data_IF_741704360116
#
_entry.id   IF_741704360116
#
_cell.length_a   1.000
_cell.length_b   1.000
_cell.length_c   1.000
_cell.angle_alpha   90.00
_cell.angle_beta   90.00
_cell.angle_gamma   90.00
#
_symmetry.space_group_name_H-M   'P 1'
#
loop_
_entity.id
_entity.type
_entity.pdbx_description
1 polymer ?
#
# COMPACT_ATOMS: atom_id res chain seq x y z
N UNK A 1 61.94 -25.63 40.48
CA UNK A 1 61.59 -26.49 39.50
C UNK A 1 59.91 -26.17 38.97
N UNK A 2 59.16 -25.69 39.67
CA UNK A 2 57.84 -25.40 39.47
C UNK A 2 57.14 -24.00 38.32
N UNK A 3 57.99 -22.37 38.43
CA UNK A 3 57.86 -21.69 37.75
C UNK A 3 57.37 -21.56 36.23
N UNK A 4 58.24 -22.26 35.09
CA UNK A 4 57.97 -23.09 34.19
C UNK A 4 56.77 -23.89 33.31
N UNK A 5 55.68 -23.92 34.34
CA UNK A 5 54.74 -24.32 34.01
C UNK A 5 53.28 -23.80 33.41
N UNK A 6 53.77 -22.98 34.72
CA UNK A 6 52.80 -21.72 34.90
C UNK A 6 52.58 -20.60 33.17
N UNK A 7 53.70 -20.45 33.40
CA UNK A 7 53.78 -19.93 31.88
C UNK A 7 53.20 -20.30 30.55
N UNK A 8 53.63 -21.77 30.25
CA UNK A 8 53.15 -22.18 29.00
C UNK A 8 51.74 -22.43 28.93
N UNK A 9 51.11 -22.61 30.17
CA UNK A 9 49.60 -23.02 30.54
C UNK A 9 48.54 -21.72 30.05
N UNK A 10 49.05 -20.35 30.32
CA UNK A 10 48.87 -19.13 29.68
C UNK A 10 49.12 -18.93 28.92
N UNK A 11 49.55 -19.05 27.82
CA UNK A 11 50.02 -18.73 26.96
C UNK A 11 49.07 -19.69 25.56
N UNK A 12 48.77 -20.63 25.76
CA UNK A 12 48.02 -21.76 25.03
C UNK A 12 46.36 -21.47 25.10
N UNK A 13 46.33 -20.92 26.23
CA UNK A 13 44.58 -20.35 26.88
C UNK A 13 44.69 -19.16 26.63
N UNK A 14 45.47 -18.27 26.06
CA UNK A 14 45.34 -16.78 25.27
C UNK A 14 45.70 -16.93 24.28
N UNK A 15 46.00 -18.15 23.19
CA UNK A 15 46.16 -18.68 21.88
C UNK A 15 44.44 -19.62 21.82
N UNK A 16 43.82 -20.04 22.24
CA UNK A 16 42.73 -20.37 22.27
C UNK A 16 41.86 -19.54 22.44
N UNK A 17 41.79 -18.45 22.84
CA UNK A 17 40.91 -17.09 23.17
C UNK A 17 40.59 -16.27 22.19
N UNK A 18 42.08 -16.12 21.51
CA UNK A 18 41.77 -15.69 20.02
C UNK A 18 41.04 -16.32 19.04
N UNK A 19 41.82 -17.32 18.81
CA UNK A 19 41.02 -18.11 18.27
C UNK A 19 39.14 -18.12 17.86
N UNK A 20 39.20 -18.13 18.63
CA UNK A 20 37.81 -18.32 19.27
C UNK A 20 36.53 -16.89 19.02
N UNK A 21 37.30 -15.68 19.11
CA UNK A 21 36.96 -14.44 19.04
C UNK A 21 37.12 -14.10 16.95
N UNK A 22 37.39 -15.27 16.26
CA UNK A 22 37.52 -15.13 15.04
C UNK A 22 36.87 -15.21 13.86
N UNK A 23 35.62 -16.36 14.47
CA UNK A 23 34.81 -17.00 13.78
C UNK A 23 33.43 -16.83 13.83
N UNK A 24 33.26 -15.50 14.30
CA UNK A 24 31.26 -15.47 14.30
C UNK A 24 31.42 -14.07 13.49
N UNK A 25 32.53 -13.66 12.33
CA UNK A 25 31.69 -12.71 11.28
C UNK A 25 31.26 -13.48 9.98
N UNK A 26 30.11 -14.13 10.23
CA UNK A 26 29.27 -14.79 9.20
C UNK A 26 28.45 -13.68 8.71
N UNK A 27 28.81 -12.87 7.47
CA UNK A 27 28.13 -11.51 6.63
C UNK A 27 26.54 -12.54 6.69
N UNK A 28 25.69 -11.55 7.57
CA UNK A 28 24.41 -11.69 7.18
C UNK A 28 24.24 -11.75 5.46
N UNK A 29 24.03 -12.44 5.10
CA UNK A 29 23.69 -12.95 3.36
C UNK A 29 22.26 -12.09 3.79
N UNK A 30 22.46 -10.81 2.92
CA UNK A 30 21.14 -10.08 2.42
C UNK A 30 20.32 -11.11 1.46
N UNK A 31 18.80 -11.06 2.07
CA UNK A 31 18.13 -12.36 1.72
C UNK A 31 18.58 -12.37 0.28
N UNK A 32 18.43 -13.47 -0.78
CA UNK A 32 17.94 -12.91 -2.36
C UNK A 32 16.86 -13.42 -1.77
N UNK A 33 15.86 -12.26 -2.33
CA UNK A 33 14.37 -12.67 -2.31
C UNK A 33 14.06 -12.99 -4.31
N UNK A 34 14.57 -12.43 -4.92
CA UNK A 34 14.07 -13.04 -6.24
C UNK A 34 14.35 -14.64 -6.34
N UNK A 35 15.81 -15.24 -5.84
CA UNK A 35 16.10 -16.22 -5.89
C UNK A 35 14.97 -17.40 -4.53
N UNK A 36 14.53 -16.51 -3.60
CA UNK A 36 13.23 -17.55 -2.87
C UNK A 36 12.66 -17.18 -3.64
N UNK A 37 12.22 -16.80 -4.38
CA UNK A 37 10.91 -16.11 -5.24
C UNK A 37 10.73 -17.62 -6.53
N UNK A 38 11.68 -17.50 -6.95
CA UNK A 38 12.30 -18.46 -8.19
C UNK A 38 12.06 -20.25 -7.59
N UNK A 39 12.83 -20.56 -6.66
CA UNK A 39 12.95 -21.70 -5.69
C UNK A 39 11.89 -22.17 -5.22
N UNK A 40 10.92 -20.97 -4.99
CA UNK A 40 9.64 -21.62 -4.78
C UNK A 40 8.60 -21.83 -5.74
N UNK A 41 8.72 -21.30 -6.86
CA UNK A 41 7.96 -20.79 -8.07
C UNK A 41 6.60 -20.13 -7.54
N UNK A 42 6.89 -19.07 -6.55
CA UNK A 42 5.66 -18.34 -6.41
C UNK A 42 6.06 -17.14 -5.78
N UNK A 43 5.01 -15.96 -6.72
CA UNK A 43 5.18 -14.48 -5.60
C UNK A 43 4.16 -14.31 -5.02
N UNK A 44 4.70 -14.14 -3.76
CA UNK A 44 3.80 -14.11 -2.76
C UNK A 44 2.98 -12.22 -2.76
N UNK A 45 2.02 -11.95 -3.15
CA UNK A 45 1.71 -10.60 -2.61
C UNK A 45 1.12 -9.95 -1.44
N UNK A 46 0.97 -8.90 -1.20
CA UNK A 46 0.27 -8.66 0.14
C UNK A 46 -0.54 -6.99 -0.89
N UNK A 47 -1.75 -7.17 -0.61
CA UNK A 47 -2.77 -6.40 -1.13
C UNK A 47 -3.73 -6.09 -0.05
N UNK A 48 -4.90 -5.21 -0.47
CA UNK A 48 -6.01 -5.16 0.13
C UNK A 48 -7.07 -4.61 -0.65
N UNK A 49 -8.28 -5.06 -0.47
CA UNK A 49 -9.40 -4.38 -1.29
C UNK A 49 -9.69 -3.22 -1.61
N UNK A 50 -9.84 -2.63 -2.80
CA UNK A 50 -10.09 -1.35 -2.75
C UNK A 50 -10.67 -0.70 -4.18
N UNK A 51 -11.58 -0.39 -4.71
CA UNK A 51 -12.15 -0.20 -6.37
C UNK A 51 -11.72 0.71 -6.78
N UNK A 52 -10.67 0.92 -8.05
CA UNK A 52 -10.51 -0.11 -8.76
C UNK A 52 -9.41 -0.82 -8.53
N UNK A 53 -8.22 -0.62 -7.65
CA UNK A 53 -7.08 -1.02 -7.44
C UNK A 53 -7.08 -2.66 -7.39
N UNK A 54 -7.90 -3.23 -6.65
CA UNK A 54 -7.83 -4.55 -6.34
C UNK A 54 -9.19 -4.65 -5.76
N UNK A 55 -10.24 -5.46 -6.11
CA UNK A 55 -11.71 -5.95 -5.56
C UNK A 55 -12.02 -7.26 -6.08
N UNK A 56 -12.91 -7.69 -5.73
CA UNK A 56 -13.68 -8.65 -6.35
C UNK A 56 -14.82 -8.32 -7.17
N UNK A 57 -14.95 -9.31 -7.92
CA UNK A 57 -16.23 -9.38 -8.93
C UNK A 57 -17.18 -10.31 -8.79
N UNK A 58 -18.47 -10.38 -9.51
CA UNK A 58 -19.87 -10.85 -8.82
C UNK A 58 -19.44 -12.36 -8.12
N UNK A 59 -18.35 -13.07 -9.10
CA UNK A 59 -18.25 -14.67 -8.72
C UNK A 59 -17.04 -14.65 -7.52
N UNK A 60 -16.82 -13.61 -7.08
CA UNK A 60 -15.52 -13.85 -5.74
C UNK A 60 -13.97 -13.70 -6.41
N UNK A 61 -13.91 -13.17 -7.92
CA UNK A 61 -12.64 -13.65 -8.22
C UNK A 61 -12.29 -12.03 -7.82
N UNK A 62 -10.78 -12.18 -7.39
CA UNK A 62 -9.90 -10.73 -7.65
C UNK A 62 -9.59 -10.12 -9.15
N UNK A 63 -10.26 -9.06 -9.00
CA UNK A 63 -9.74 -8.08 -10.19
C UNK A 63 -9.03 -6.72 -9.81
N UNK A 64 -8.82 -6.11 -11.23
CA UNK A 64 -8.66 -4.59 -10.63
C UNK A 64 -6.45 -4.39 -10.98
N UNK A 65 -6.26 -3.20 -11.18
CA UNK A 65 -5.36 -2.73 -12.39
C UNK A 65 -4.30 -3.44 -11.14
N UNK A 66 -3.97 -3.73 -9.54
CA UNK A 66 -3.09 -4.43 -9.21
C UNK A 66 -3.13 -6.06 -9.38
N UNK A 67 -4.35 -6.38 -9.57
CA UNK A 67 -4.13 -7.92 -9.74
C UNK A 67 -3.34 -8.09 -10.98
N UNK A 68 -3.74 -7.10 -12.37
CA UNK A 68 -3.17 -7.41 -13.54
C UNK A 68 -1.56 -6.91 -13.22
N UNK A 69 -1.08 -6.11 -12.74
CA UNK A 69 0.34 -5.74 -12.19
C UNK A 69 0.85 -6.74 -12.00
N UNK A 70 0.62 -7.45 -10.18
CA UNK A 70 1.06 -8.77 -10.42
C UNK A 70 1.28 -9.69 -11.00
N UNK A 71 -0.38 -10.33 -11.40
CA UNK A 71 0.22 -11.14 -12.25
C UNK A 71 0.89 -11.46 -13.77
N UNK A 72 0.96 -10.23 -14.26
CA UNK A 72 2.07 -10.04 -14.64
C UNK A 72 3.54 -9.91 -14.90
N UNK A 73 3.83 -9.23 -13.28
CA UNK A 73 4.74 -9.65 -12.94
C UNK A 73 5.61 -11.45 -12.51
N UNK A 74 4.47 -11.92 -11.78
CA UNK A 74 4.57 -12.91 -11.82
C UNK A 74 5.07 -14.10 -12.56
N UNK A 75 4.08 -13.55 -14.08
CA UNK A 75 4.42 -13.95 -15.82
C UNK A 75 5.92 -13.73 -15.74
N UNK A 76 6.23 -12.85 -16.06
CA UNK A 76 7.36 -12.22 -16.13
C UNK A 76 8.51 -12.75 -15.71
N UNK A 77 8.08 -13.01 -14.39
CA UNK A 77 9.33 -13.44 -13.47
C UNK A 77 9.50 -15.11 -14.12
N UNK A 78 8.68 -15.70 -14.25
CA UNK A 78 8.28 -17.57 -14.64
C UNK A 78 7.45 -18.00 -13.52
N UNK A 79 6.67 -17.49 -12.78
CA UNK A 79 6.42 -18.18 -11.55
C UNK A 79 4.51 -17.62 -10.89
N UNK A 80 4.13 -18.62 -10.36
CA UNK A 80 2.79 -18.27 -9.94
C UNK A 80 2.89 -17.30 -9.25
N UNK A 81 1.43 -16.42 -8.92
CA UNK A 81 1.03 -15.11 -8.21
C UNK A 81 0.37 -15.60 -7.23
N UNK A 82 0.43 -15.99 -5.98
CA UNK A 82 -0.65 -15.76 -4.47
C UNK A 82 -0.91 -14.65 -3.97
N UNK A 83 -2.46 -13.99 -4.11
CA UNK A 83 -2.36 -12.81 -3.36
C UNK A 83 -2.48 -13.16 -1.83
N UNK A 84 -2.58 -12.34 -1.22
CA UNK A 84 -2.32 -12.34 0.42
C UNK A 84 -3.34 -11.02 0.97
N UNK A 85 -4.62 -10.78 0.70
CA UNK A 85 -5.54 -9.53 1.14
C UNK A 85 -5.40 -9.91 3.03
N UNK A 86 -4.77 -8.62 3.00
CA UNK A 86 -4.26 -8.04 4.59
C UNK A 86 -5.04 -6.69 4.86
N UNK A 87 -5.59 -6.84 5.98
CA UNK A 87 -6.28 -5.23 6.69
C UNK A 87 -5.27 -4.15 6.37
N UNK A 88 -5.13 -2.74 5.91
CA UNK A 88 -4.36 -1.80 5.53
C UNK A 88 -3.57 -1.68 6.41
N UNK A 89 -3.80 -1.45 7.79
CA UNK A 89 -3.40 -1.30 8.89
C UNK A 89 -2.28 -1.98 9.21
N UNK A 90 -2.41 -3.30 8.78
CA UNK A 90 -1.55 -4.64 9.26
C UNK A 90 -0.64 -4.63 8.10
N UNK A 91 -0.79 -3.95 6.93
CA UNK A 91 0.12 -4.79 5.73
C UNK A 91 1.72 -4.06 5.55
N UNK A 92 1.92 -3.34 6.12
CA UNK A 92 4.00 -3.28 6.43
C UNK A 92 3.94 -3.93 7.44
N UNK A 93 3.47 -4.37 9.15
CA UNK A 93 3.79 -5.42 9.76
C UNK A 93 3.64 -6.53 9.39
N UNK A 94 2.63 -6.98 8.28
CA UNK A 94 2.64 -8.44 7.62
C UNK A 94 4.18 -9.06 6.52
N UNK A 95 4.44 -7.42 6.03
CA UNK A 95 5.27 -7.50 5.22
C UNK A 95 6.71 -8.45 6.05
N UNK A 96 6.92 -6.96 7.01
CA UNK A 96 8.10 -7.15 7.76
C UNK A 96 8.17 -8.78 8.51
N UNK A 97 6.48 -9.27 8.97
CA UNK A 97 6.66 -10.70 9.54
C UNK A 97 6.77 -11.86 8.07
N UNK A 98 7.36 -11.05 6.88
CA UNK A 98 7.25 -12.30 5.86
C UNK A 98 6.18 -13.00 5.26
N UNK A 99 4.86 -12.59 5.99
CA UNK A 99 3.99 -13.25 5.45
C UNK A 99 4.07 -13.07 3.56
N UNK A 100 4.19 -12.55 2.70
CA UNK A 100 4.80 -12.24 1.19
C UNK A 100 5.82 -11.43 1.40
N UNK A 101 6.31 -11.42 0.32
CA UNK A 101 7.30 -10.89 -0.67
C UNK A 101 7.40 -9.57 -0.70
N UNK A 102 6.20 -8.74 -1.42
CA UNK A 102 6.21 -7.35 -1.41
C UNK A 102 4.47 -6.76 -1.38
N UNK A 103 4.43 -5.70 -1.21
CA UNK A 103 2.95 -5.22 -1.23
C UNK A 103 3.00 -4.32 -2.96
N UNK A 104 1.97 -4.88 -3.37
CA UNK A 104 1.47 -4.58 -4.45
C UNK A 104 -0.01 -4.16 -4.44
N UNK A 105 -0.36 -2.97 -4.21
CA UNK A 105 -1.86 -2.31 -3.08
C UNK A 105 -1.69 -0.93 -3.57
N UNK A 106 -1.57 -0.14 -4.33
CA UNK A 106 -1.71 1.20 -4.78
C UNK A 106 -0.91 2.31 -2.86
N UNK A 107 0.42 1.40 -2.43
CA UNK A 107 0.74 1.82 -1.71
C UNK A 107 1.23 3.31 -1.98
N UNK A 108 1.64 4.52 -1.47
CA UNK A 108 1.84 5.55 -1.66
C UNK A 108 3.27 6.16 -1.01
N UNK A 109 4.07 6.24 -1.60
CA UNK A 109 5.40 6.25 -1.20
C UNK A 109 5.33 7.64 -0.07
N UNK A 110 5.63 7.53 1.49
CA UNK A 110 5.90 8.73 2.30
C UNK A 110 7.27 8.40 2.83
N UNK A 111 7.71 9.51 3.61
CA UNK A 111 9.02 9.51 3.88
C UNK A 111 8.21 8.60 5.52
N UNK A 112 7.73 8.93 6.25
CA UNK A 112 7.52 7.72 6.96
C UNK A 112 7.38 6.70 6.94
N UNK A 113 6.91 5.94 5.99
CA UNK A 113 7.33 4.48 5.37
C UNK A 113 7.84 4.13 4.79
N UNK A 114 8.57 4.88 4.30
CA UNK A 114 10.56 4.77 3.72
C UNK A 114 11.56 4.95 5.16
N UNK A 115 11.30 5.15 6.47
CA UNK A 115 11.53 4.70 7.39
C UNK A 115 11.67 3.34 7.93
N UNK A 116 10.71 2.79 7.31
CA UNK A 116 10.49 1.42 7.84
C UNK A 116 10.40 -0.44 6.57
N UNK A 117 10.59 0.36 5.49
CA UNK A 117 10.06 -0.22 3.94
C UNK A 117 10.99 0.32 3.21
N UNK A 118 11.41 -0.06 1.76
CA UNK A 118 12.14 0.24 0.76
C UNK A 118 11.05 0.22 -0.34
N UNK A 119 10.62 1.63 -1.50
CA UNK A 119 9.96 1.80 -2.19
C UNK A 119 10.69 1.48 -3.59
N UNK A 120 10.17 0.71 -4.30
CA UNK A 120 10.43 1.17 -5.79
C UNK A 120 10.65 2.62 -6.36
N UNK A 121 10.74 2.36 -8.15
CA UNK A 121 9.93 3.83 -8.92
C UNK A 121 8.73 3.75 -8.38
N UNK A 122 8.08 4.77 -8.51
CA UNK A 122 6.23 4.33 -9.04
C UNK A 122 5.84 4.13 -10.35
N UNK A 123 5.07 3.11 -9.85
CA UNK A 123 4.03 2.21 -11.18
C UNK A 123 2.71 2.95 -11.47
N UNK A 124 2.53 4.02 -10.50
CA UNK A 124 0.91 4.49 -10.50
C UNK A 124 1.25 5.94 -9.87
N UNK A 125 0.45 6.77 -10.56
CA UNK A 125 0.34 8.33 -9.77
C UNK A 125 -1.41 8.47 -9.37
N UNK A 126 -2.24 8.45 -8.18
CA UNK A 126 -3.18 9.18 -7.45
C UNK A 126 -3.13 10.35 -6.72
N UNK A 127 -4.15 10.51 -5.98
CA UNK A 127 -4.93 12.04 -5.52
C UNK A 127 -5.70 11.55 -4.52
N UNK A 128 -6.13 12.24 -3.76
CA UNK A 128 -7.28 12.33 -2.37
C UNK A 128 -8.04 12.72 -2.92
N UNK A 129 -9.68 12.68 -2.73
CA UNK A 129 -10.87 13.58 -3.03
C UNK A 129 -11.86 13.28 -2.04
N UNK A 130 -12.74 13.96 -2.14
CA UNK A 130 -13.65 13.84 -0.89
C UNK A 130 -15.46 13.63 -1.65
N UNK A 131 -15.92 12.64 -1.27
CA UNK A 131 -17.25 12.67 -1.10
C UNK A 131 -17.94 13.01 -0.11
N UNK A 132 -18.84 13.84 -0.05
CA UNK A 132 -19.89 14.76 1.47
C UNK A 132 -21.54 14.01 1.48
N UNK A 133 -21.78 13.94 2.49
CA UNK A 133 -23.54 13.95 2.43
C UNK A 133 -24.15 14.92 2.67
N UNK A 134 -24.88 14.51 1.27
CA UNK A 134 -25.69 16.24 0.74
C UNK A 134 -26.69 17.04 1.68
N UNK A 135 -27.15 15.84 2.52
CA UNK A 135 -28.10 16.71 4.08
C UNK A 135 -27.46 17.52 4.72
N UNK A 136 -26.15 16.81 5.16
CA UNK A 136 -25.16 17.48 6.30
C UNK A 136 -24.03 18.60 5.70
N UNK A 137 -23.32 18.23 4.37
CA UNK A 137 -23.08 19.21 3.94
C UNK A 137 -22.95 19.79 2.06
N UNK A 138 -24.29 19.58 1.91
CA UNK A 138 -24.63 19.75 0.60
C UNK A 138 -24.47 21.58 0.55
N UNK A 139 -24.07 22.43 1.16
CA UNK A 139 -24.27 24.00 1.10
C UNK A 139 -22.60 23.86 1.25
N UNK A 140 -22.07 23.41 1.70
CA UNK A 140 -19.95 23.01 1.44
C UNK A 140 -19.23 23.57 0.25
N UNK A 141 -19.13 24.24 0.04
CA UNK A 141 -18.20 24.76 -1.29
C UNK A 141 -16.59 24.96 -1.07
N UNK A 142 -16.43 25.75 -0.27
CA UNK A 142 -14.93 25.48 0.42
C UNK A 142 -13.82 24.77 1.57
N UNK A 143 -12.73 24.53 1.78
CA UNK A 143 -11.95 23.79 2.60
C UNK A 143 -12.68 24.34 3.95
N UNK A 144 -12.94 25.79 4.20
CA UNK A 144 -13.13 26.15 5.56
C UNK A 144 -14.59 25.69 5.86
N UNK A 145 -15.43 25.42 4.95
CA UNK A 145 -16.65 24.71 5.28
C UNK A 145 -16.32 23.58 6.06
N UNK A 146 -15.20 22.49 5.73
CA UNK A 146 -15.15 21.22 6.01
C UNK A 146 -14.13 21.29 7.10
N UNK A 147 -13.73 22.39 7.24
CA UNK A 147 -12.12 22.64 8.46
C UNK A 147 -13.44 23.15 10.18
N UNK A 148 -14.15 22.64 10.39
CA UNK A 148 -14.94 23.13 11.40
C UNK A 148 -15.10 21.65 13.15
N UNK A 149 -14.86 22.22 14.30
CA UNK A 149 -15.29 21.74 14.91
C UNK A 149 -16.61 20.38 15.15
N UNK A 150 -17.63 21.00 14.43
CA UNK A 150 -19.15 20.33 14.10
C UNK A 150 -18.89 19.46 13.30
N UNK A 151 -17.75 19.46 12.07
CA UNK A 151 -17.62 18.38 10.80
C UNK A 151 -16.96 17.13 11.27
N UNK A 152 -17.15 16.44 11.18
CA UNK A 152 -16.99 14.53 11.65
C UNK A 152 -16.12 14.36 9.25
N UNK A 153 -14.76 13.52 9.31
CA UNK A 153 -14.64 12.90 8.66
C UNK A 153 -14.24 11.76 8.39
N UNK A 154 -14.40 10.73 7.86
CA UNK A 154 -14.12 9.20 7.83
C UNK A 154 -12.73 8.75 6.67
N UNK A 155 -12.21 8.13 7.60
CA UNK A 155 -11.13 7.87 6.47
C UNK A 155 -10.72 6.16 6.61
N UNK A 156 -10.08 5.91 6.06
CA UNK A 156 -9.48 4.52 6.28
C UNK A 156 -8.31 4.63 7.00
N UNK A 157 -8.11 3.51 8.28
CA UNK A 157 -6.93 4.20 8.95
C UNK A 157 -5.95 3.70 8.68
N UNK A 158 -4.41 3.86 8.19
CA UNK A 158 -3.32 4.16 8.30
C UNK A 158 -2.89 4.51 7.16
N UNK A 159 -4.01 4.88 6.02
CA UNK A 159 -3.73 5.66 4.78
C UNK A 159 -3.77 6.96 4.50
N UNK A 160 -3.22 7.27 3.63
CA UNK A 160 -2.76 8.65 3.04
C UNK A 160 -3.94 9.51 3.40
N UNK A 161 -4.77 8.96 3.04
CA UNK A 161 -6.20 10.20 2.84
C UNK A 161 -6.55 10.35 4.66
N UNK A 162 -6.26 9.53 5.29
CA UNK A 162 -6.39 10.16 7.05
C UNK A 162 -5.45 10.94 7.48
N UNK A 163 -4.37 10.68 6.59
CA UNK A 163 -2.99 12.11 7.20
C UNK A 163 -3.34 13.04 6.59
N UNK A 164 -3.96 13.62 5.13
CA UNK A 164 -4.59 14.25 4.16
C UNK A 164 -5.44 15.46 5.17
N UNK A 165 -6.79 14.16 6.17
CA UNK A 165 -7.71 15.10 6.45
C UNK A 165 -7.06 15.71 8.37
N UNK A 166 -6.41 14.91 8.93
CA UNK A 166 -5.22 15.70 9.73
C UNK A 166 -4.49 16.90 9.53
N UNK A 167 -3.92 17.14 7.80
CA UNK A 167 -3.13 18.17 7.90
C UNK A 167 -4.05 19.68 7.39
N UNK A 168 -5.11 18.71 6.80
CA UNK A 168 -5.75 20.07 5.21
C UNK A 168 -7.34 20.38 6.21
N UNK A 169 -7.70 19.38 7.29
CA UNK A 169 -8.92 19.78 8.27
C UNK A 169 -8.53 19.63 9.77
N UNK A 170 -7.53 20.42 10.11
CA UNK A 170 -7.39 19.51 11.55
C UNK A 170 -8.64 20.27 12.60
N UNK A 171 -9.36 21.21 12.33
CA UNK A 171 -10.44 21.54 13.28
C UNK A 171 -11.46 20.11 13.26
N UNK A 172 -11.67 19.88 12.30
CA UNK A 172 -12.70 18.55 12.33
C UNK A 172 -12.85 17.64 13.00
N UNK A 173 -13.90 16.72 13.45
CA UNK A 173 -13.47 15.24 13.92
C UNK A 173 -12.93 14.44 13.28
N UNK A 174 -11.76 13.65 13.08
CA UNK A 174 -11.64 12.21 12.36
C UNK A 174 -12.10 11.62 12.08
N UNK A 175 -12.59 10.72 12.23
CA UNK A 175 -13.32 9.25 12.39
C UNK A 175 -12.60 8.02 11.44
N UNK A 176 -11.89 7.07 11.98
CA UNK A 176 -11.30 6.12 11.27
C UNK A 176 -11.61 4.79 10.87
N UNK A 177 -11.45 4.51 10.12
CA UNK A 177 -12.16 2.45 9.50
C UNK A 177 -11.29 1.79 9.52
N UNK A 178 -11.40 0.58 9.45
CA UNK A 178 -10.24 -0.45 9.40
C UNK A 178 -11.01 -0.92 7.69
N UNK A 179 -11.78 -0.30 6.91
CA UNK A 179 -11.85 -0.55 5.51
C UNK A 179 -12.52 0.90 4.77
N UNK A 180 -12.48 1.38 3.53
CA UNK A 180 -13.06 2.27 3.18
C UNK A 180 -14.59 1.95 2.97
N UNK A 181 -15.33 0.63 3.49
CA UNK A 181 -16.55 0.90 3.27
C UNK A 181 -17.03 0.82 4.26
N UNK A 182 -17.15 0.86 5.31
CA UNK A 182 -17.65 0.82 5.97
C UNK A 182 -17.40 2.55 6.78
N UNK A 183 -15.91 2.90 6.29
CA UNK A 183 -15.68 4.76 6.44
C UNK A 183 -16.97 5.40 5.40
N UNK A 184 -17.42 4.71 4.19
CA UNK A 184 -18.22 5.55 3.22
C UNK A 184 -19.41 5.26 4.28
N UNK A 185 -20.00 4.18 4.27
CA UNK A 185 -21.37 3.95 4.99
C UNK A 185 -22.04 5.09 6.15
N UNK A 186 -20.85 4.90 6.66
CA UNK A 186 -20.78 6.31 8.21
C UNK A 186 -21.89 7.66 7.23
N UNK A 187 -20.68 8.14 5.94
CA UNK A 187 -21.33 9.12 5.06
C UNK A 187 -22.71 8.97 4.50
N UNK A 188 -23.22 7.66 4.07
CA UNK A 188 -24.40 7.34 3.53
C UNK A 188 -25.23 7.70 4.56
N UNK A 189 -24.85 7.49 5.74
CA UNK A 189 -25.96 7.07 6.92
C UNK A 189 -26.14 8.34 7.49
N UNK A 190 -24.87 9.70 7.17
CA UNK A 190 -25.58 11.00 8.11
C UNK A 190 -24.37 10.58 9.00
N UNK A 191 -23.87 9.88 9.39
CA UNK A 191 -23.15 9.86 10.72
C UNK A 191 -21.24 10.67 10.79
N UNK A 192 -21.35 10.90 9.40
CA UNK A 192 -19.95 11.45 8.58
C UNK A 192 -20.51 12.78 7.80
N UNK A 193 -20.01 13.85 8.41
CA UNK A 193 -20.07 14.63 6.74
C UNK A 193 -19.73 14.49 5.20
N UNK A 194 -18.40 13.95 5.69
CA UNK A 194 -17.66 13.67 4.61
C UNK A 194 -16.71 12.63 3.98
N UNK A 195 -15.54 12.22 3.56
CA UNK A 195 -15.02 11.06 3.56
C UNK A 195 -13.62 11.33 2.64
N UNK A 196 -12.67 11.18 3.05
CA UNK A 196 -11.60 11.32 2.27
C UNK A 196 -10.91 10.11 1.44
N UNK A 197 -10.52 9.69 0.34
CA UNK A 197 -10.17 8.71 0.08
C UNK A 197 -9.91 8.49 -1.39
N UNK A 198 -9.24 7.66 -1.77
CA UNK A 198 -8.16 7.89 -3.06
C UNK A 198 -9.02 7.74 -4.25
N UNK A 199 -8.56 8.76 -5.48
CA UNK A 199 -9.39 8.90 -6.77
C UNK A 199 -9.08 7.64 -7.61
N UNK A 200 -10.33 7.66 -8.32
CA UNK A 200 -11.46 7.87 -8.12
C UNK A 200 -13.07 7.62 -7.65
N UNK A 201 -12.22 6.47 -6.95
CA UNK A 201 -13.52 5.80 -5.39
C UNK A 201 -14.62 6.74 -5.00
N UNK A 202 -14.50 7.80 -4.40
CA UNK A 202 -14.97 8.88 -3.96
C UNK A 202 -16.47 9.32 -5.18
N UNK A 203 -15.90 9.26 -6.39
CA UNK A 203 -16.33 9.34 -7.50
C UNK A 203 -17.26 8.63 -7.48
N UNK A 204 -17.11 7.11 -7.83
CA UNK A 204 -17.58 5.74 -7.76
C UNK A 204 -19.07 5.66 -6.78
N UNK A 205 -18.92 6.11 -5.97
CA UNK A 205 -19.67 6.29 -4.49
C UNK A 205 -20.94 6.84 -5.07
N UNK A 206 -20.38 8.34 -5.29
CA UNK A 206 -21.02 9.07 -5.63
C UNK A 206 -22.08 8.96 -6.80
N UNK A 207 -21.82 8.17 -7.63
CA UNK A 207 -22.55 7.51 -8.94
C UNK A 207 -23.54 6.33 -8.02
N UNK A 208 -23.03 5.55 -6.73
CA UNK A 208 -23.92 4.31 -6.81
C UNK A 208 -24.82 4.94 -5.61
N UNK A 209 -24.84 6.10 -4.92
CA UNK A 209 -25.51 7.03 -3.97
C UNK A 209 -26.10 8.05 -4.30
N UNK A 210 -26.41 8.60 -5.75
CA UNK A 210 -26.73 9.91 -6.02
C UNK A 210 -27.22 10.66 -5.05
N UNK A 211 -28.03 10.32 -4.26
CA UNK A 211 -29.08 10.85 -3.19
C UNK A 211 -28.80 11.49 -1.76
N UNK A 212 -27.61 10.80 -1.89
CA UNK A 212 -26.54 10.80 -0.49
C UNK A 212 -26.05 11.79 -0.46
N UNK A 213 -25.33 11.62 -1.20
CA UNK A 213 -23.80 11.59 -1.36
C UNK A 213 -23.09 12.76 -2.94
N UNK A 214 -22.30 13.47 -2.51
CA UNK A 214 -21.56 13.66 -4.06
C UNK A 214 -20.07 14.36 -3.47
N UNK A 215 -19.36 14.21 -5.08
CA UNK A 215 -17.90 14.72 -5.23
C UNK A 215 -17.78 15.92 -4.29
N UNK A 216 -17.57 16.35 -3.28
CA UNK A 216 -17.11 17.86 -2.68
C UNK A 216 -16.39 18.96 -3.54
N UNK A 217 -16.03 19.41 -2.96
CA UNK A 217 -14.83 20.59 -3.67
C UNK A 217 -14.84 20.62 -5.26
N UNK A 218 -15.78 19.90 -5.88
CA UNK A 218 -15.50 20.36 -7.25
C UNK A 218 -14.23 18.82 -7.87
N UNK A 219 -14.49 18.04 -6.97
CA UNK A 219 -13.60 16.45 -7.06
C UNK A 219 -12.19 17.40 -7.41
N UNK A 220 -11.77 18.55 -6.61
CA UNK A 220 -10.39 18.47 -6.88
C UNK A 220 -9.92 17.92 -5.64
N UNK A 221 -8.36 17.87 -6.16
CA UNK A 221 -7.24 16.75 -5.58
C UNK A 221 -6.36 17.26 -4.26
N UNK A 222 -7.24 16.79 -3.11
CA UNK A 222 -6.46 17.76 -2.13
C UNK A 222 -5.49 17.29 -1.75
N UNK A 223 -4.23 16.18 -2.21
CA UNK A 223 -3.20 15.89 -2.07
C UNK A 223 -2.73 15.17 -3.40
N UNK A 224 -1.40 14.56 -3.75
CA UNK A 224 -1.07 13.82 -4.73
C UNK A 224 -0.51 12.66 -3.98
N UNK A 225 -0.12 11.56 -4.87
CA UNK A 225 0.39 10.40 -4.54
C UNK A 225 1.34 9.64 -5.39
N UNK A 226 2.63 9.09 -5.50
CA UNK A 226 3.09 7.95 -6.25
C UNK A 226 3.19 6.81 -5.45
N UNK A 227 2.27 6.22 -6.15
CA UNK A 227 1.95 4.52 -5.80
C UNK A 227 3.53 3.72 -6.16
N UNK A 228 3.86 2.99 -5.20
CA UNK A 228 5.04 1.83 -5.66
C UNK A 228 4.99 1.02 -4.96
N UNK A 229 5.74 -0.56 -5.01
CA UNK A 229 5.90 -1.70 -4.50
C UNK A 229 6.57 -1.36 -3.30
N UNK A 230 6.49 -1.93 -2.02
CA UNK A 230 6.79 -1.62 -1.09
C UNK A 230 7.55 -3.23 -0.78
N UNK A 231 8.52 -3.10 -0.04
CA UNK A 231 9.18 -4.38 -0.36
C UNK A 231 10.30 -3.96 1.24
N UNK A 232 10.80 -5.46 1.94
CA UNK A 232 11.72 -5.38 3.09
C UNK A 232 12.81 -4.61 3.09
N UNK A 233 13.92 -3.95 3.85
CA UNK A 233 15.10 -3.76 3.50
C UNK A 233 15.96 -4.18 3.62
N UNK A 234 17.67 -4.16 2.92
CA UNK A 234 17.91 -4.89 3.30
C UNK A 234 18.43 -5.73 1.47
N UNK A 235 17.83 -5.84 0.94
CA UNK A 235 17.79 -6.36 -0.61
C UNK A 235 17.70 -5.53 -1.60
N UNK A 236 18.66 -5.10 -2.20
CA UNK A 236 19.01 -4.18 -3.32
C UNK A 236 18.98 -4.92 -4.59
N UNK A 237 19.22 -6.12 -4.69
CA UNK A 237 18.97 -6.64 -6.00
C UNK A 237 17.38 -7.07 -6.56
N UNK A 238 16.93 -7.00 -5.31
CA UNK A 238 15.32 -6.96 -5.38
C UNK A 238 14.44 -5.87 -6.09
N UNK A 239 15.14 -4.61 -5.17
CA UNK A 239 14.66 -3.62 -5.54
C UNK A 239 15.39 -2.71 -6.90
N UNK A 240 16.12 -3.71 -7.57
CA UNK A 240 16.58 -3.47 -8.83
C UNK A 240 15.82 -3.94 -9.66
N UNK A 241 15.50 -5.13 -9.33
CA UNK A 241 14.33 -5.57 -10.50
C UNK A 241 13.46 -5.63 -10.44
N UNK A 242 12.70 -5.11 -9.30
CA UNK A 242 11.15 -4.83 -9.29
C UNK A 242 11.10 -2.95 -10.08
N UNK A 243 12.03 -2.15 -9.93
CA UNK A 243 12.12 -0.59 -10.27
C UNK A 243 12.47 -0.81 -11.65
N UNK A 244 13.25 -1.90 -12.38
CA UNK A 244 13.19 -2.18 -13.63
C UNK A 244 12.49 -2.45 -14.39
N UNK A 245 11.83 -3.41 -13.98
CA UNK A 245 10.18 -3.79 -14.04
C UNK A 245 9.49 -2.67 -14.31
N UNK A 246 9.14 -2.10 -13.55
CA UNK A 246 8.30 -0.99 -13.70
C UNK A 246 8.64 -0.03 -14.44
N UNK A 247 10.02 0.41 -14.91
CA UNK A 247 10.53 1.25 -15.86
C UNK A 247 10.28 0.34 -17.55
N UNK A 248 10.19 -0.88 -17.52
CA UNK A 248 10.43 -1.33 -18.89
C UNK A 248 8.71 -1.27 -18.91
N UNK A 249 8.04 -1.52 -18.49
CA UNK A 249 6.48 -1.97 -18.21
C UNK A 249 5.66 -0.27 -18.77
N UNK A 250 6.17 0.90 -17.71
CA UNK A 250 6.23 1.72 -17.95
C UNK A 250 6.71 2.99 -19.43
N UNK A 251 7.75 2.35 -19.65
CA UNK A 251 8.29 2.68 -20.88
C UNK A 251 7.82 1.97 -22.43
N UNK A 252 7.19 0.67 -22.08
CA UNK A 252 6.12 -0.40 -23.36
C UNK A 252 4.86 0.59 -23.38
N UNK A 253 4.35 1.69 -22.58
CA UNK A 253 2.93 1.74 -22.54
C UNK A 253 2.15 0.83 -21.66
N UNK A 254 2.26 -0.22 -21.65
CA UNK A 254 1.55 -1.59 -20.86
C UNK A 254 0.84 -0.88 -19.12
N UNK A 255 1.79 -0.04 -18.51
CA UNK A 255 0.98 0.06 -17.06
C UNK A 255 0.06 1.25 -17.67
N UNK A 256 0.02 2.21 -18.17
CA UNK A 256 -0.68 3.40 -19.16
C UNK A 256 -1.90 2.78 -19.56
N UNK A 257 -1.94 2.01 -20.34
CA UNK A 257 -3.21 0.94 -21.28
C UNK A 257 -3.61 0.49 -20.03
N UNK A 258 -3.11 -0.48 -18.96
CA UNK A 258 -3.68 -1.00 -17.67
C UNK A 258 -4.20 0.00 -16.42
N UNK A 259 -3.83 1.00 -16.70
CA UNK A 259 -4.64 2.49 -15.53
C UNK A 259 -5.79 2.74 -16.21
N UNK A 260 -5.39 3.39 -17.52
CA UNK A 260 -6.09 3.75 -18.38
C UNK A 260 -7.72 2.89 -18.19
N UNK A 261 -7.64 1.48 -18.49
CA UNK A 261 -8.54 0.34 -18.57
C UNK A 261 -9.51 0.67 -16.86
N UNK A 262 -8.50 0.35 -15.95
CA UNK A 262 -9.05 0.34 -14.84
C UNK A 262 -10.10 2.07 -14.30
N UNK A 263 -9.16 2.96 -14.57
CA UNK A 263 -9.88 4.03 -13.89
C UNK A 263 -10.12 5.07 -14.62
N UNK A 264 -10.27 4.73 -16.18
CA UNK A 264 -10.68 5.89 -16.94
C UNK A 264 -12.18 5.10 -17.98
N UNK A 265 -11.50 4.58 -18.65
CA UNK A 265 -12.57 3.12 -19.34
C UNK A 265 -13.30 2.14 -18.51
N UNK A 266 -14.66 2.14 -17.82
CA UNK A 266 -15.08 0.81 -17.12
C UNK A 266 -15.85 0.35 -17.94
N UNK A 267 -15.96 0.52 -19.27
CA UNK A 267 -17.31 -0.44 -19.94
C UNK A 267 -17.08 -1.98 -19.74
N UNK A 268 -15.65 -2.18 -19.55
CA UNK A 268 -15.16 -3.76 -19.51
C UNK A 268 -15.11 -4.17 -18.21
N UNK A 269 -15.90 -3.40 -16.98
CA UNK A 269 -15.72 -4.05 -15.95
C UNK A 269 -16.42 -3.80 -14.66
N UNK A 270 -17.13 -2.39 -14.90
CA UNK A 270 -17.96 -1.79 -13.78
C UNK A 270 -18.98 -2.63 -13.16
N UNK A 271 -20.02 -3.27 -14.41
CA UNK A 271 -20.58 -4.09 -14.56
C UNK A 271 -20.53 -5.71 -13.69
N UNK A 272 -19.30 -5.75 -13.84
CA UNK A 272 -18.66 -7.13 -13.23
C UNK A 272 -18.66 -7.42 -11.95
N UNK A 273 -18.74 -5.88 -11.11
CA UNK A 273 -18.34 -5.55 -9.73
C UNK A 273 -19.22 -4.63 -9.02
N UNK A 274 -19.36 -4.71 -7.72
CA UNK A 274 -20.33 -3.87 -6.92
C UNK A 274 -19.63 -2.55 -6.20
N UNK A 275 -20.17 -1.09 -6.99
CA UNK A 275 -18.93 0.14 -6.50
C UNK A 275 -18.75 0.42 -5.02
N UNK A 276 -19.86 0.08 -4.40
CA UNK A 276 -19.77 0.10 -3.10
C UNK A 276 -18.44 -0.85 -2.21
N UNK A 277 -18.32 -1.32 -2.72
CA UNK A 277 -16.81 -2.27 -2.38
C UNK A 277 -15.74 -1.59 -1.64
#
# INVERSE_FOLDING_TARGET
MKIFGILKTRAILALVAIFGVLATSLPAVAGDLIADIQKRGTLKVGMSTFVPWAMRDKKGDLIGFEIDVATKLAKDMGVEVEFVPTAWSGIIPALLAKKFDVIIGGMSITPQRNLTVNFTAPYAHSGQIMAANKKLAGNYTTMDDFNQASVTIACRRGATPCKAAQKLFPKSTLRQFDDDAQAFQEVVNGNAHAMISSAPKPSFWSEAYPNEVFVALDGKKLTRGNEAFALRKGDIDAMNFFSNWILVNASSGWLEERHSFWFKDRSGWKDMVKLEQ
#
